data_IF_791383552102
#
_entry.id   IF_791383552102
#
_cell.length_a   1.000
_cell.length_b   1.000
_cell.length_c   1.000
_cell.angle_alpha   90.00
_cell.angle_beta   90.00
_cell.angle_gamma   90.00
#
_symmetry.space_group_name_H-M   'P 1'
#
loop_
_entity.id
_entity.type
_entity.pdbx_description
1 polymer ?
#
# COMPACT_ATOMS: atom_id res chain seq x y z
N UNK A 1 13.32 -5.74 13.80
CA UNK A 1 15.02 -6.62 13.31
C UNK A 1 15.52 -6.24 12.29
N UNK A 2 14.72 -5.93 10.71
CA UNK A 2 15.41 -5.49 9.72
C UNK A 2 15.48 -4.01 9.95
N UNK A 3 14.88 -3.28 10.52
CA UNK A 3 14.80 -1.78 10.31
C UNK A 3 15.91 -1.33 11.40
N UNK A 4 15.84 -2.48 12.79
CA UNK A 4 17.15 -2.41 13.69
C UNK A 4 18.57 -2.99 13.25
N UNK A 5 18.27 -3.99 11.74
CA UNK A 5 20.02 -4.05 11.56
C UNK A 5 20.03 -2.91 10.39
N UNK A 6 19.41 -2.33 9.88
CA UNK A 6 19.68 -0.64 9.01
C UNK A 6 20.35 0.51 10.19
N UNK A 7 19.99 -0.08 11.08
CA UNK A 7 20.81 0.96 12.26
C UNK A 7 22.49 0.54 12.08
N UNK A 8 23.07 -0.35 11.67
CA UNK A 8 24.51 -0.59 11.92
C UNK A 8 25.15 0.13 10.79
N UNK A 9 24.15 0.61 9.16
CA UNK A 9 24.84 1.66 8.41
C UNK A 9 25.01 2.75 9.18
N UNK A 10 24.26 3.05 10.42
CA UNK A 10 25.17 5.34 10.71
C UNK A 10 26.32 4.77 11.71
N UNK A 11 26.75 3.18 12.19
CA UNK A 11 28.05 2.84 13.29
C UNK A 11 29.34 2.68 11.99
N UNK A 12 30.22 2.72 13.10
CA UNK A 12 31.60 2.09 12.74
C UNK A 12 31.87 1.26 13.96
N UNK A 13 32.74 0.49 13.60
CA UNK A 13 33.12 -0.40 14.57
C UNK A 13 32.62 -1.41 15.29
N UNK A 14 32.79 -1.70 16.59
CA UNK A 14 32.00 -2.33 17.28
C UNK A 14 30.77 -2.67 17.63
N UNK A 15 29.97 -1.27 17.69
CA UNK A 15 28.76 -0.64 17.53
C UNK A 15 27.66 -1.27 16.37
N UNK A 16 28.17 -1.16 15.22
CA UNK A 16 27.66 -1.78 13.97
C UNK A 16 27.63 -3.16 13.87
N UNK A 17 28.73 -4.03 14.33
CA UNK A 17 28.22 -5.54 14.67
C UNK A 17 27.27 -6.25 15.67
N UNK A 18 27.02 -4.96 16.72
CA UNK A 18 25.72 -4.98 17.57
C UNK A 18 24.27 -5.20 16.71
N UNK A 19 24.76 -4.10 15.64
CA UNK A 19 23.05 -4.13 14.45
C UNK A 19 22.95 -5.19 13.62
N UNK A 20 24.89 -5.60 13.35
CA UNK A 20 24.33 -6.76 12.27
C UNK A 20 23.79 -7.96 12.57
N UNK A 21 23.91 -8.24 14.44
CA UNK A 21 23.36 -9.46 14.70
C UNK A 21 21.74 -9.13 14.52
N UNK A 22 21.16 -8.28 14.32
CA UNK A 22 19.72 -8.12 14.05
C UNK A 22 19.55 -8.83 12.71
N UNK A 23 20.41 -8.66 11.70
CA UNK A 23 19.57 -8.87 10.37
C UNK A 23 20.23 -10.47 10.15
N UNK A 24 21.32 -11.01 11.40
CA UNK A 24 21.06 -12.15 11.53
C UNK A 24 19.83 -13.00 11.79
N UNK A 25 19.28 -12.35 12.85
CA UNK A 25 17.95 -12.54 13.74
C UNK A 25 16.79 -12.85 12.75
N UNK A 26 16.90 -11.22 12.29
CA UNK A 26 15.95 -11.43 10.78
C UNK A 26 15.59 -12.08 9.92
N UNK A 27 17.14 -12.96 9.42
CA UNK A 27 17.10 -13.64 8.38
C UNK A 27 16.63 -15.33 9.11
N UNK A 28 16.92 -15.82 10.08
CA UNK A 28 16.73 -16.77 10.78
C UNK A 28 15.35 -16.61 11.07
N UNK A 29 14.93 -15.62 11.57
CA UNK A 29 13.66 -15.63 12.07
C UNK A 29 12.30 -15.93 10.31
N UNK A 30 12.73 -15.62 9.59
CA UNK A 30 12.00 -15.49 7.96
C UNK A 30 12.03 -16.82 7.74
N UNK A 31 13.14 -17.97 8.14
CA UNK A 31 13.02 -19.10 6.75
C UNK A 31 12.42 -20.11 8.69
N UNK A 32 12.76 -19.85 9.99
CA UNK A 32 12.00 -20.38 10.79
C UNK A 32 10.58 -20.11 10.82
N UNK A 33 9.60 -18.74 10.48
CA UNK A 33 8.34 -18.41 10.32
C UNK A 33 8.11 -19.27 9.09
N UNK A 34 9.29 -19.23 7.91
CA UNK A 34 8.21 -20.09 6.69
C UNK A 34 8.07 -21.52 7.14
N UNK A 35 8.34 -21.87 7.82
CA UNK A 35 8.36 -23.62 8.19
C UNK A 35 7.80 -23.87 8.82
N UNK A 36 7.55 -23.29 10.37
CA UNK A 36 6.38 -23.52 11.18
C UNK A 36 4.78 -23.30 10.24
N UNK A 37 5.04 -22.21 10.17
CA UNK A 37 3.23 -21.50 9.54
C UNK A 37 3.60 -21.96 8.42
N UNK A 38 3.96 -22.85 7.01
CA UNK A 38 3.54 -23.49 6.62
C UNK A 38 2.97 -24.92 6.56
N UNK A 39 3.90 -25.63 7.84
CA UNK A 39 3.22 -26.72 8.04
C UNK A 39 1.94 -26.61 8.80
N UNK A 40 2.13 -25.38 9.60
CA UNK A 40 0.14 -25.15 10.46
C UNK A 40 -0.82 -25.11 9.66
N UNK A 41 -0.62 -24.37 8.34
CA UNK A 41 -1.85 -24.28 7.06
C UNK A 41 -1.54 -25.48 6.94
N UNK A 42 -1.18 -26.17 6.19
CA UNK A 42 -1.03 -27.40 5.76
C UNK A 42 -2.28 -28.65 6.88
N UNK A 43 -1.73 -28.18 8.08
CA UNK A 43 -2.35 -29.09 9.01
C UNK A 43 -4.00 -28.42 9.30
N UNK A 44 -4.02 -27.33 8.83
CA UNK A 44 -5.70 -26.61 9.51
C UNK A 44 -6.15 -27.18 8.42
N UNK A 45 -5.38 -27.11 7.05
CA UNK A 45 -6.29 -27.56 5.81
C UNK A 45 -6.36 -29.14 5.88
N UNK A 46 -5.12 -30.13 6.73
CA UNK A 46 -5.73 -31.40 7.04
C UNK A 46 -7.22 -31.75 7.91
N UNK A 47 -7.19 -31.07 8.97
CA UNK A 47 -8.07 -30.89 9.82
C UNK A 47 -9.38 -30.63 9.22
N UNK A 48 -9.50 -29.44 8.23
CA UNK A 48 -10.81 -29.12 7.85
C UNK A 48 -11.26 -30.23 6.95
N UNK A 49 -10.22 -30.48 5.91
CA UNK A 49 -10.96 -31.75 5.35
C UNK A 49 -11.14 -33.43 6.10
N UNK A 50 -10.76 -33.29 6.88
CA UNK A 50 -11.21 -34.74 7.72
C UNK A 50 -12.65 -34.48 8.62
N UNK A 51 -12.44 -33.32 9.21
CA UNK A 51 -13.53 -32.86 10.04
C UNK A 51 -14.83 -31.57 8.79
N UNK A 52 -14.53 -31.60 8.11
CA UNK A 52 -15.33 -30.70 7.39
C UNK A 52 -15.68 -29.03 7.96
N UNK A 53 -14.62 -28.72 8.81
CA UNK A 53 -14.76 -27.33 9.23
C UNK A 53 -13.82 -26.91 10.43
N UNK A 54 -13.45 -25.75 9.80
CA UNK A 54 -12.23 -24.89 10.64
C UNK A 54 -12.72 -24.11 11.74
N UNK A 55 -14.06 -24.41 12.13
CA UNK A 55 -14.18 -23.93 13.75
C UNK A 55 -14.29 -24.22 15.08
N UNK A 56 -12.81 -23.49 15.28
CA UNK A 56 -12.78 -23.95 16.58
C UNK A 56 -13.63 -23.96 18.05
N UNK A 57 -14.53 -23.28 17.33
CA UNK A 57 -15.26 -23.91 18.88
C UNK A 57 -16.21 -25.59 18.55
N UNK A 58 -16.19 -25.39 17.24
CA UNK A 58 -17.17 -26.99 17.16
C UNK A 58 -15.95 -28.54 17.53
N UNK A 59 -14.03 -28.13 16.76
CA UNK A 59 -13.42 -28.49 17.27
C UNK A 59 -13.10 -29.28 18.57
N UNK A 60 -12.61 -30.02 18.70
CA UNK A 60 -11.96 -30.85 20.11
C UNK A 60 -11.73 -32.45 20.20
N UNK A 61 -11.02 -32.48 21.24
CA UNK A 61 -10.62 -33.97 21.30
C UNK A 61 -10.35 -35.03 20.53
N UNK A 62 -9.24 -34.35 19.61
CA UNK A 62 -9.05 -35.00 17.93
C UNK A 62 -8.00 -35.79 18.29
N UNK A 63 -6.80 -35.91 19.52
CA UNK A 63 -5.56 -36.02 19.45
C UNK A 63 -5.57 -37.39 19.41
N UNK A 64 -6.80 -38.07 20.09
CA UNK A 64 -6.33 -39.99 19.72
C UNK A 64 -7.01 -40.47 18.09
N UNK A 65 -7.65 -39.51 17.69
CA UNK A 65 -8.11 -39.65 16.21
C UNK A 65 -7.20 -39.29 15.16
N UNK A 66 -6.63 -37.94 15.59
CA UNK A 66 -5.66 -37.31 14.33
C UNK A 66 -3.87 -36.91 15.14
N UNK A 67 -3.29 -38.35 15.78
CA UNK A 67 -2.08 -38.29 16.36
C UNK A 67 -0.69 -37.54 15.98
N UNK A 68 -0.93 -37.94 14.45
CA UNK A 68 0.40 -37.60 13.85
C UNK A 68 -0.10 -36.08 13.47
N UNK A 69 -1.03 -35.33 12.99
CA UNK A 69 -1.87 -34.01 13.19
C UNK A 69 -1.69 -33.38 13.98
N UNK A 70 -1.78 -34.07 15.54
CA UNK A 70 -1.45 -33.51 16.86
C UNK A 70 -0.02 -33.42 16.91
N UNK A 71 1.12 -34.46 16.52
CA UNK A 71 2.12 -34.28 17.00
C UNK A 71 3.12 -32.90 16.08
N UNK A 72 2.62 -33.10 14.71
CA UNK A 72 2.93 -31.86 13.92
C UNK A 72 2.70 -30.13 14.40
N UNK A 73 1.65 -30.40 14.29
CA UNK A 73 0.73 -29.27 15.11
C UNK A 73 1.37 -28.71 16.53
N UNK A 74 1.89 -29.45 17.57
CA UNK A 74 2.69 -29.35 18.48
C UNK A 74 3.73 -28.52 18.19
N UNK A 75 4.59 -29.46 17.38
CA UNK A 75 6.02 -29.18 17.08
C UNK A 75 6.14 -27.59 16.26
N UNK A 76 5.17 -27.57 15.04
CA UNK A 76 5.15 -26.31 15.03
C UNK A 76 4.37 -25.22 15.60
N UNK A 77 3.33 -25.54 16.71
CA UNK A 77 2.85 -24.21 17.35
C UNK A 77 3.76 -23.82 18.25
N UNK A 78 4.51 -24.81 19.18
CA UNK A 78 5.74 -24.41 19.73
C UNK A 78 6.82 -23.95 19.66
N UNK A 79 7.21 -24.57 18.11
CA UNK A 79 7.98 -23.13 17.93
C UNK A 79 7.80 -21.88 17.59
N UNK A 80 6.57 -21.99 17.11
CA UNK A 80 6.19 -20.42 16.82
C UNK A 80 5.71 -19.62 18.43
N UNK A 81 5.22 -20.56 19.19
CA UNK A 81 5.35 -19.95 20.77
C UNK A 81 7.04 -19.31 21.59
N UNK A 82 8.19 -19.72 20.63
CA UNK A 82 9.35 -19.84 21.19
C UNK A 82 9.58 -20.32 21.81
N UNK A 83 9.72 -21.95 21.97
CA UNK A 83 9.52 -23.11 23.02
C UNK A 83 11.04 -24.04 22.97
N UNK A 84 11.54 -24.45 23.87
CA UNK A 84 12.63 -25.15 23.57
C UNK A 84 11.90 -26.59 23.24
N UNK A 85 12.72 -27.44 22.49
CA UNK A 85 13.85 -27.51 21.92
C UNK A 85 14.16 -26.72 20.37
N UNK A 86 12.98 -25.92 19.84
CA UNK A 86 12.47 -25.78 18.52
C UNK A 86 13.17 -24.38 18.16
N UNK A 87 13.47 -24.75 16.56
CA UNK A 87 13.99 -23.49 16.09
C UNK A 87 13.56 -22.06 16.76
N UNK A 88 12.54 -21.96 16.63
CA UNK A 88 11.54 -21.35 17.54
C UNK A 88 12.03 -20.11 18.64
N UNK A 89 12.43 -20.68 19.31
CA UNK A 89 13.46 -20.58 21.02
C UNK A 89 14.45 -19.59 20.31
N UNK A 90 15.74 -20.47 19.39
CA UNK A 90 16.75 -19.58 19.14
C UNK A 90 16.46 -18.16 18.19
N UNK A 91 15.25 -18.22 17.58
CA UNK A 91 15.03 -17.21 16.65
C UNK A 91 14.29 -16.05 17.50
N UNK A 92 13.58 -16.57 18.50
CA UNK A 92 12.77 -15.25 19.44
C UNK A 92 13.49 -15.26 20.46
N UNK A 93 14.58 -15.58 20.88
CA UNK A 93 15.81 -15.02 21.80
C UNK A 93 16.67 -14.45 21.27
N UNK A 94 17.15 -14.65 20.00
CA UNK A 94 17.78 -13.68 19.44
C UNK A 94 17.06 -12.37 19.09
N UNK A 95 15.69 -11.96 18.59
CA UNK A 95 14.61 -11.24 18.81
C UNK A 95 14.64 -10.49 19.69
N UNK A 96 14.99 -10.78 20.96
CA UNK A 96 14.92 -10.36 22.23
C UNK A 96 16.10 -9.39 22.45
N UNK A 97 17.00 -10.02 22.64
CA UNK A 97 18.44 -9.47 22.42
C UNK A 97 18.52 -8.54 21.66
N UNK A 98 18.11 -8.91 20.07
CA UNK A 98 17.95 -7.61 19.29
C UNK A 98 17.28 -6.49 19.92
N UNK A 99 16.15 -6.31 20.49
CA UNK A 99 15.20 -5.32 20.63
C UNK A 99 15.39 -4.69 21.94
N UNK A 100 15.99 -5.43 22.80
CA UNK A 100 16.37 -4.94 24.24
C UNK A 100 18.05 -3.87 23.79
N UNK A 101 19.04 -4.52 23.21
CA UNK A 101 20.50 -4.46 22.74
C UNK A 101 20.01 -2.50 21.97
N UNK A 102 18.66 -2.11 21.28
CA UNK A 102 18.60 -0.79 20.59
C UNK A 102 18.13 -0.09 21.96
N UNK A 103 18.02 -0.38 23.24
CA UNK A 103 18.01 0.57 23.92
C UNK A 103 19.04 1.35 24.20
N UNK A 104 20.31 0.86 23.98
CA UNK A 104 21.69 1.39 24.55
C UNK A 104 22.15 1.90 23.37
N UNK A 105 21.40 1.99 21.80
CA UNK A 105 21.62 2.53 20.66
C UNK A 105 21.12 4.40 21.13
N UNK A 106 22.03 5.05 20.86
CA UNK A 106 21.97 6.29 20.79
C UNK A 106 21.67 6.80 19.98
N UNK A 107 20.28 6.48 18.79
CA UNK A 107 20.54 6.71 17.46
C UNK A 107 18.81 7.26 17.85
N UNK A 108 18.49 8.60 17.17
CA UNK A 108 17.17 8.94 17.37
C UNK A 108 16.23 10.10 18.27
N UNK A 109 17.16 10.40 19.44
CA UNK A 109 16.79 10.53 20.78
C UNK A 109 15.26 9.17 21.76
N UNK A 110 16.39 7.76 21.08
CA UNK A 110 15.55 7.04 21.37
C UNK A 110 15.70 6.40 23.31
N UNK A 111 16.31 7.52 23.90
CA UNK A 111 17.06 7.36 25.04
C UNK A 111 15.38 7.58 25.68
N UNK A 112 14.09 8.30 25.07
CA UNK A 112 12.80 8.16 25.74
C UNK A 112 11.88 7.14 25.53
N UNK A 113 11.96 6.60 24.29
CA UNK A 113 10.67 5.89 23.55
C UNK A 113 11.19 4.86 22.85
N UNK A 114 12.81 4.24 23.24
CA UNK A 114 13.41 2.99 22.38
C UNK A 114 13.12 1.78 23.72
N UNK A 115 13.15 2.22 24.42
CA UNK A 115 12.22 1.26 25.99
C UNK A 115 10.27 1.14 25.52
N UNK A 116 9.98 1.46 24.64
CA UNK A 116 8.93 0.86 24.41
C UNK A 116 8.93 -0.03 23.24
N UNK A 117 9.80 0.27 22.09
CA UNK A 117 10.79 -1.23 21.48
C UNK A 117 9.96 -3.02 22.32
N UNK A 118 11.39 -3.16 23.10
CA UNK A 118 11.11 -4.20 23.54
C UNK A 118 10.33 -4.31 24.36
N UNK A 119 9.54 -3.23 25.04
CA UNK A 119 7.98 -3.47 25.51
C UNK A 119 6.89 -4.07 24.45
N UNK A 120 7.00 -3.51 23.76
CA UNK A 120 5.89 -4.52 22.55
C UNK A 120 5.95 -5.37 22.13
N UNK A 121 7.19 -6.03 21.75
CA UNK A 121 8.26 -7.04 21.50
C UNK A 121 7.82 -8.09 22.23
N UNK A 122 8.14 -7.74 24.04
CA UNK A 122 7.85 -8.77 24.80
C UNK A 122 5.79 -9.50 24.66
N UNK A 123 5.55 -8.04 24.69
CA UNK A 123 3.89 -8.12 24.74
C UNK A 123 3.70 -9.23 23.43
N UNK A 124 3.63 -8.64 22.47
CA UNK A 124 3.82 -9.30 21.17
C UNK A 124 4.04 -10.80 21.08
N UNK A 125 5.00 -10.90 21.71
CA UNK A 125 5.28 -12.28 22.32
C UNK A 125 5.07 -13.19 23.13
N UNK A 126 4.17 -12.52 24.44
CA UNK A 126 2.78 -13.25 25.28
C UNK A 126 1.18 -13.57 24.40
N UNK A 127 1.19 -13.00 23.45
CA UNK A 127 0.20 -12.84 22.81
C UNK A 127 0.40 -14.07 22.16
N UNK A 128 1.53 -14.45 21.55
CA UNK A 128 2.24 -15.48 20.37
C UNK A 128 1.99 -16.64 21.08
N UNK A 129 2.55 -16.90 22.47
CA UNK A 129 2.94 -17.87 23.15
C UNK A 129 1.35 -18.13 23.08
N UNK A 130 0.69 -17.39 23.92
CA UNK A 130 -1.59 -17.62 24.46
C UNK A 130 -1.91 -18.19 23.25
N UNK A 131 -1.75 -17.57 21.99
CA UNK A 131 -2.87 -18.05 20.89
C UNK A 131 -2.38 -19.68 19.97
N UNK A 132 -0.54 -19.68 20.38
CA UNK A 132 -0.04 -21.10 20.00
C UNK A 132 -0.27 -22.24 20.80
N UNK A 133 -0.26 -22.07 22.18
CA UNK A 133 -0.74 -23.47 23.12
C UNK A 133 -2.04 -23.08 22.81
N UNK A 134 -3.16 -22.20 23.15
CA UNK A 134 -4.56 -22.21 22.95
C UNK A 134 -5.35 -22.92 21.25
N UNK A 135 -4.34 -22.37 20.43
CA UNK A 135 -4.77 -23.84 18.96
C UNK A 135 -4.50 -24.91 19.01
N UNK A 136 -3.13 -25.56 20.00
CA UNK A 136 -2.87 -27.00 20.10
C UNK A 136 -4.63 -27.55 21.37
N UNK A 137 -4.55 -26.58 22.32
CA UNK A 137 -5.88 -27.59 23.29
C UNK A 137 -7.31 -26.88 22.84
N UNK A 138 -7.63 -25.94 22.01
CA UNK A 138 -9.30 -26.14 21.54
C UNK A 138 -9.31 -27.14 20.15
N UNK A 139 -7.94 -27.29 19.38
CA UNK A 139 -8.36 -28.21 18.05
C UNK A 139 -7.94 -29.86 18.12
N UNK A 140 -7.07 -30.18 19.50
CA UNK A 140 -6.99 -31.55 19.66
C UNK A 140 -7.05 -31.75 20.87
N UNK A 141 -7.23 -31.12 22.07
CA UNK A 141 -7.61 -31.49 23.60
C UNK A 141 -9.01 -31.17 23.79
N UNK A 142 -9.15 -31.48 25.22
CA UNK A 142 -10.39 -31.54 26.06
C UNK A 142 -11.53 -32.62 25.15
N UNK A 143 -12.93 -32.61 25.40
CA UNK A 143 -14.04 -33.57 25.31
C UNK A 143 -13.71 -33.83 23.58
N UNK A 144 -13.90 -34.96 23.30
CA UNK A 144 -14.47 -35.20 21.70
C UNK A 144 -15.87 -35.04 21.47
N UNK A 145 -16.34 -34.31 20.59
CA UNK A 145 -17.76 -33.78 20.24
C UNK A 145 -17.80 -33.87 18.45
N UNK A 146 -18.38 -35.40 18.59
CA UNK A 146 -18.66 -35.78 17.20
C UNK A 146 -20.23 -35.21 16.70
N UNK A 147 -21.27 -34.59 17.50
CA UNK A 147 -22.67 -34.16 16.88
C UNK A 147 -22.43 -32.98 16.36
N UNK A 148 -21.02 -31.94 16.64
CA UNK A 148 -20.88 -30.54 16.18
C UNK A 148 -19.59 -30.60 14.62
N UNK A 149 -19.22 -31.81 14.64
CA UNK A 149 -18.90 -32.26 13.46
C UNK A 149 -19.73 -32.82 12.04
N UNK A 150 -19.49 -31.94 10.62
CA UNK A 150 -19.93 -32.30 9.19
C UNK A 150 -19.34 -33.68 9.26
N UNK A 151 -18.45 -34.41 9.73
CA UNK A 151 -17.68 -35.13 8.69
C UNK A 151 -17.18 -35.74 10.12
N UNK A 152 -17.69 -37.78 9.88
CA UNK A 152 -16.48 -38.13 10.59
C UNK A 152 -14.99 -38.17 10.84
N UNK A 153 -14.61 -37.51 12.02
CA UNK A 153 -13.12 -37.49 11.74
C UNK A 153 -12.13 -38.11 11.46
N UNK A 154 -10.94 -38.36 11.02
CA UNK A 154 -10.05 -39.25 10.35
C UNK A 154 -8.51 -38.81 10.61
N UNK A 155 -7.47 -39.50 10.46
CA UNK A 155 -6.23 -38.99 10.13
C UNK A 155 -5.97 -38.47 8.54
N UNK A 156 -5.72 -37.73 8.59
CA UNK A 156 -5.33 -37.18 6.85
C UNK A 156 -4.50 -38.24 6.16
N UNK A 157 -5.13 -38.72 4.85
CA UNK A 157 -3.57 -39.34 3.87
C UNK A 157 -2.50 -38.77 4.00
N UNK A 158 -1.46 -40.28 4.07
CA UNK A 158 -0.49 -39.97 4.25
C UNK A 158 0.30 -39.04 2.75
N UNK A 159 -0.25 -39.13 1.86
CA UNK A 159 0.11 -37.93 1.00
C UNK A 159 0.31 -36.83 1.26
N UNK A 160 -1.10 -36.36 1.88
CA UNK A 160 -1.62 -34.82 2.05
C UNK A 160 -0.56 -34.70 3.79
N UNK A 161 -0.04 -35.62 4.29
CA UNK A 161 0.96 -35.27 5.80
C UNK A 161 2.34 -35.60 5.17
N UNK A 162 3.08 -35.74 3.98
CA UNK A 162 4.65 -35.97 3.59
C UNK A 162 4.87 -34.28 3.80
N UNK A 163 4.51 -33.52 3.09
CA UNK A 163 4.65 -32.02 3.56
C UNK A 163 5.07 -31.57 5.01
N UNK A 164 3.92 -31.46 5.61
CA UNK A 164 4.12 -30.95 6.78
C UNK A 164 5.18 -31.64 7.66
N UNK A 165 5.18 -33.23 7.86
CA UNK A 165 6.13 -33.69 8.45
C UNK A 165 7.17 -33.36 7.97
N UNK A 166 7.88 -32.99 6.55
CA UNK A 166 9.10 -33.06 6.32
C UNK A 166 9.45 -31.02 7.32
N UNK A 167 8.50 -30.20 6.93
CA UNK A 167 8.28 -29.18 7.82
C UNK A 167 8.51 -29.19 8.90
N UNK A 168 7.85 -30.08 10.00
CA UNK A 168 8.09 -30.30 11.43
C UNK A 168 9.23 -30.79 12.01
N UNK A 169 10.16 -31.91 10.53
CA UNK A 169 11.57 -32.13 11.21
C UNK A 169 12.28 -31.19 10.83
N UNK A 170 12.50 -30.35 9.80
CA UNK A 170 13.11 -28.70 9.50
C UNK A 170 12.87 -28.19 10.88
N UNK A 171 12.01 -27.97 11.11
CA UNK A 171 11.83 -27.25 12.67
C UNK A 171 12.81 -27.87 13.85
N UNK A 172 12.26 -28.74 14.08
CA UNK A 172 13.34 -30.05 15.05
C UNK A 172 14.96 -29.97 14.52
N UNK A 173 15.06 -30.30 13.54
CA UNK A 173 16.72 -29.91 12.91
C UNK A 173 17.33 -29.10 12.81
N UNK A 174 16.68 -27.95 12.42
CA UNK A 174 16.96 -25.95 13.06
C UNK A 174 17.13 -26.00 13.88
N UNK A 175 16.09 -26.56 14.95
CA UNK A 175 16.50 -26.05 16.13
C UNK A 175 17.96 -26.59 17.32
N UNK A 176 18.00 -28.28 16.72
CA UNK A 176 19.03 -28.79 17.18
C UNK A 176 20.13 -28.58 16.86
N UNK A 177 20.66 -28.33 15.33
CA UNK A 177 21.72 -28.12 14.79
C UNK A 177 21.61 -26.44 13.71
N UNK A 178 21.59 -25.84 14.51
CA UNK A 178 21.09 -24.36 13.59
C UNK A 178 22.42 -23.80 12.82
N UNK A 179 23.48 -24.37 13.16
CA UNK A 179 25.07 -23.57 12.24
C UNK A 179 24.60 -24.56 11.14
N UNK A 180 23.81 -25.86 10.97
CA UNK A 180 23.63 -25.84 9.22
C UNK A 180 23.06 -24.95 8.37
N UNK A 181 21.88 -24.02 8.99
CA UNK A 181 21.35 -22.99 8.16
C UNK A 181 22.66 -21.67 8.78
N UNK A 182 22.74 -21.44 9.72
CA UNK A 182 23.75 -19.94 10.09
C UNK A 182 25.06 -20.09 8.95
N UNK A 183 26.12 -21.18 8.59
CA UNK A 183 27.06 -20.93 8.07
C UNK A 183 26.90 -21.03 6.38
N UNK A 184 25.47 -21.97 6.04
CA UNK A 184 24.98 -22.36 4.94
C UNK A 184 24.41 -21.18 4.28
N UNK A 185 22.90 -20.60 4.82
CA UNK A 185 22.04 -19.60 4.04
C UNK A 185 22.42 -17.96 4.83
N UNK A 186 22.65 -18.39 6.26
CA UNK A 186 22.08 -17.02 6.21
C UNK A 186 22.83 -16.01 6.66
N UNK A 187 24.70 -16.28 6.99
CA UNK A 187 25.79 -15.50 6.97
C UNK A 187 25.62 -15.05 5.63
N UNK A 188 26.35 -15.82 4.79
CA UNK A 188 25.56 -15.35 3.26
C UNK A 188 24.57 -13.83 3.02
N UNK A 189 23.72 -14.36 3.25
CA UNK A 189 22.16 -13.50 3.17
C UNK A 189 23.16 -12.69 3.74
N UNK A 190 22.94 -12.52 4.86
CA UNK A 190 23.31 -10.84 6.37
C UNK A 190 24.53 -10.64 5.55
N UNK A 191 25.73 -11.11 4.83
CA UNK A 191 27.05 -10.25 4.15
C UNK A 191 27.08 -9.62 3.23
N UNK A 192 25.70 -10.26 2.00
CA UNK A 192 24.96 -9.71 1.07
C UNK A 192 24.31 -8.08 1.83
N UNK A 193 23.19 -8.37 2.91
CA UNK A 193 23.08 -7.10 3.26
C UNK A 193 23.66 -6.42 3.87
N UNK A 194 25.03 -6.39 4.68
CA UNK A 194 26.06 -5.43 5.39
C UNK A 194 26.86 -5.02 5.12
N UNK A 195 27.72 -3.95 4.87
CA UNK A 195 28.75 -3.52 4.54
C UNK A 195 29.57 -3.51 5.63
N UNK A 196 29.59 -4.06 6.69
CA UNK A 196 30.66 -5.01 7.65
C UNK A 196 30.61 -6.33 7.21
N UNK A 197 31.76 -7.07 7.40
CA UNK A 197 31.92 -8.15 7.75
C UNK A 197 31.50 -8.83 8.83
N UNK A 198 30.79 -10.19 8.96
CA UNK A 198 30.07 -10.91 10.28
C UNK A 198 31.06 -11.10 10.95
N UNK A 199 31.28 -11.32 11.91
CA UNK A 199 31.60 -12.53 12.99
C UNK A 199 30.89 -13.72 12.73
N UNK A 200 31.56 -14.71 13.00
CA UNK A 200 31.00 -15.75 13.12
C UNK A 200 29.88 -15.89 14.68
N UNK A 201 28.44 -15.57 14.44
CA UNK A 201 27.62 -15.81 15.30
C UNK A 201 27.35 -17.19 15.37
N UNK A 202 27.48 -17.47 16.32
CA UNK A 202 27.00 -19.03 17.21
C UNK A 202 25.59 -18.76 17.47
N UNK A 203 24.81 -19.95 17.47
CA UNK A 203 23.19 -19.91 17.63
C UNK A 203 23.56 -20.94 19.09
N UNK A 204 23.14 -20.46 20.05
CA UNK A 204 23.12 -21.57 21.31
C UNK A 204 21.54 -21.70 21.80
N UNK A 205 21.48 -22.65 22.15
CA UNK A 205 20.44 -23.23 23.04
C UNK A 205 20.32 -22.34 24.00
N UNK A 206 21.04 -22.62 24.95
CA UNK A 206 21.79 -21.64 26.15
C UNK A 206 22.84 -20.77 26.01
N UNK A 207 22.65 -19.82 26.43
CA UNK A 207 23.72 -18.44 26.35
C UNK A 207 24.00 -18.36 28.00
N UNK A 208 22.85 -18.57 29.24
CA UNK A 208 23.29 -18.37 30.15
C UNK A 208 22.12 -17.27 30.64
N UNK A 209 22.17 -16.53 31.83
CA UNK A 209 21.16 -16.09 33.06
C UNK A 209 20.73 -14.32 31.64
N UNK A 210 20.93 -14.48 30.58
CA UNK A 210 20.28 -13.25 29.75
C UNK A 210 19.39 -12.33 30.12
N UNK A 211 19.27 -11.09 29.77
CA UNK A 211 18.16 -10.44 29.90
C UNK A 211 16.71 -10.73 29.04
N UNK A 212 17.07 -11.19 28.26
CA UNK A 212 16.46 -12.04 26.68
C UNK A 212 15.80 -13.23 27.23
N UNK A 213 16.36 -14.09 28.25
CA UNK A 213 15.97 -15.29 28.72
C UNK A 213 15.42 -14.95 29.80
N UNK A 214 15.10 -14.13 30.74
CA UNK A 214 14.31 -13.60 31.64
C UNK A 214 13.06 -13.16 31.28
N UNK A 215 13.37 -12.40 29.87
CA UNK A 215 12.18 -12.03 29.13
C UNK A 215 11.60 -13.07 28.36
N UNK A 216 11.75 -14.46 27.64
CA UNK A 216 11.54 -15.31 27.68
C UNK A 216 10.58 -16.26 28.68
N UNK A 217 10.92 -16.26 29.79
CA UNK A 217 10.65 -16.85 31.11
C UNK A 217 9.65 -15.95 31.67
N UNK A 218 9.26 -14.98 31.43
CA UNK A 218 8.18 -13.62 31.63
C UNK A 218 7.28 -14.05 30.56
N UNK A 219 8.07 -14.08 29.32
CA UNK A 219 6.76 -14.54 28.30
C UNK A 219 5.48 -15.67 28.77
N UNK A 220 6.41 -16.96 29.00
CA UNK A 220 6.32 -17.91 29.56
C UNK A 220 4.72 -18.02 30.77
N UNK A 221 5.55 -17.32 31.72
CA UNK A 221 4.33 -17.06 33.13
C UNK A 221 3.19 -16.53 32.97
N UNK A 222 3.52 -15.41 32.05
CA UNK A 222 2.43 -14.25 31.99
C UNK A 222 1.54 -15.00 31.03
N UNK A 223 2.15 -15.32 30.00
CA UNK A 223 1.25 -16.29 28.71
C UNK A 223 0.58 -17.22 29.37
N UNK A 224 0.69 -18.24 30.44
CA UNK A 224 0.38 -19.43 30.94
C UNK A 224 -0.87 -18.63 32.36
N UNK A 225 -0.96 -17.49 32.98
CA UNK A 225 -1.86 -17.00 33.83
C UNK A 225 -2.48 -16.31 32.92
N UNK A 226 -2.22 -15.57 31.23
CA UNK A 226 -3.39 -14.90 30.49
C UNK A 226 -4.61 -16.79 30.36
N UNK A 227 -3.72 -17.64 29.38
CA UNK A 227 -4.24 -18.98 29.44
C UNK A 227 -5.52 -19.62 30.38
N UNK A 228 -4.77 -19.44 31.43
CA UNK A 228 -6.01 -19.72 32.48
C UNK A 228 -6.96 -18.71 32.98
N UNK A 229 -7.05 -17.84 32.96
CA UNK A 229 -7.72 -16.50 33.16
C UNK A 229 -8.63 -16.21 31.54
N UNK A 230 -8.35 -16.70 30.61
CA UNK A 230 -8.86 -16.76 28.90
C UNK A 230 -10.17 -16.57 29.11
N UNK A 231 -11.37 -17.39 29.72
CA UNK A 231 -12.42 -16.60 29.72
C UNK A 231 -12.92 -15.55 30.60
N UNK A 232 -12.32 -15.13 31.05
CA UNK A 232 -12.45 -13.58 31.59
C UNK A 232 -12.18 -12.35 31.19
N UNK A 233 -10.53 -12.43 30.49
CA UNK A 233 -10.13 -11.11 29.84
C UNK A 233 -10.69 -11.23 28.30
N UNK A 234 -11.19 -12.36 27.89
CA UNK A 234 -11.41 -12.12 26.43
C UNK A 234 -13.03 -11.66 25.86
N UNK A 235 -13.76 -11.33 27.39
CA UNK A 235 -15.04 -10.66 27.17
C UNK A 235 -14.66 -9.53 27.04
N UNK A 236 -13.75 -8.84 27.62
CA UNK A 236 -13.26 -7.35 27.19
C UNK A 236 -12.99 -6.49 26.00
N UNK A 237 -12.14 -7.91 25.48
CA UNK A 237 -11.60 -7.86 24.06
C UNK A 237 -13.22 -7.57 23.20
N UNK A 238 -13.79 -8.62 23.28
CA UNK A 238 -15.17 -9.26 22.29
C UNK A 238 -15.84 -7.96 22.18
N UNK A 239 -16.26 -6.85 23.50
CA UNK A 239 -16.70 -5.76 23.67
C UNK A 239 -15.94 -4.46 22.84
N UNK A 240 -14.71 -4.78 21.93
CA UNK A 240 -14.58 -3.71 21.35
C UNK A 240 -14.85 -3.09 20.35
N UNK A 241 -15.41 -1.60 20.34
CA UNK A 241 -16.17 -1.26 19.58
C UNK A 241 -15.40 -1.63 17.97
N UNK A 242 -16.17 -2.03 16.61
CA UNK A 242 -15.95 -2.16 15.01
C UNK A 242 -15.40 -0.91 14.79
N UNK A 243 -15.88 0.07 14.90
CA UNK A 243 -14.86 1.41 14.87
C UNK A 243 -12.99 1.64 14.72
N UNK A 244 -12.70 0.69 15.65
CA UNK A 244 -11.09 0.92 16.02
C UNK A 244 -10.60 -0.30 14.91
N UNK A 245 -11.35 -1.48 14.39
CA UNK A 245 -10.86 -1.90 13.08
C UNK A 245 -10.36 -1.01 12.03
N UNK A 246 -9.29 -1.78 11.29
CA UNK A 246 -8.75 -0.89 10.11
C UNK A 246 -10.06 -1.85 8.94
N UNK A 247 -10.30 -2.57 8.62
CA UNK A 247 -11.39 -3.01 8.30
C UNK A 247 -12.50 -1.96 8.13
N UNK A 248 -13.21 -1.38 8.92
CA UNK A 248 -13.95 -0.78 9.18
C UNK A 248 -13.73 0.88 8.37
N UNK A 249 -12.67 1.18 8.45
CA UNK A 249 -12.59 2.30 8.01
C UNK A 249 -11.85 2.11 6.46
N UNK A 250 -10.94 0.98 6.09
CA UNK A 250 -11.03 0.64 4.53
C UNK A 250 -12.56 0.51 4.00
N UNK A 251 -12.99 -0.33 4.25
CA UNK A 251 -14.70 -0.62 4.20
C UNK A 251 -15.49 0.97 3.62
N UNK A 252 -14.85 1.78 5.27
CA UNK A 252 -15.71 3.48 5.03
C UNK A 252 -15.17 4.15 3.64
N UNK A 253 -13.62 3.95 3.64
CA UNK A 253 -13.03 4.61 2.30
C UNK A 253 -13.68 4.22 0.89
N UNK A 254 -14.00 3.17 0.65
CA UNK A 254 -13.81 2.18 0.02
C UNK A 254 -15.62 2.73 -0.64
N UNK A 255 -16.34 3.09 0.64
CA UNK A 255 -17.86 3.28 0.36
C UNK A 255 -18.08 4.74 0.08
N UNK A 256 -16.59 5.72 0.54
CA UNK A 256 -17.19 7.00 0.44
C UNK A 256 -16.28 7.83 -0.77
N UNK A 257 -15.53 6.76 -1.26
CA UNK A 257 -14.55 6.90 -2.61
C UNK A 257 -15.45 7.58 -3.69
N UNK A 258 -16.66 6.88 -4.03
CA UNK A 258 -17.23 6.64 -5.26
C UNK A 258 -18.46 8.40 -5.52
N UNK A 259 -18.63 8.68 -3.59
CA UNK A 259 -19.51 9.52 -3.65
C UNK A 259 -18.63 10.88 -3.92
N UNK A 260 -17.64 11.02 -3.86
CA UNK A 260 -16.75 12.04 -3.60
C UNK A 260 -16.08 12.13 -5.38
N UNK A 261 -15.96 11.31 -6.07
CA UNK A 261 -15.66 10.96 -7.35
C UNK A 261 -17.08 11.82 -8.15
N UNK A 262 -17.54 10.85 -7.91
CA UNK A 262 -19.22 11.82 -8.32
C UNK A 262 -19.14 12.95 -8.17
N UNK A 263 -19.41 13.55 -6.89
CA UNK A 263 -19.23 14.75 -6.25
C UNK A 263 -18.42 15.57 -7.50
N UNK A 264 -17.39 15.39 -7.60
CA UNK A 264 -16.16 15.94 -8.11
C UNK A 264 -16.68 16.48 -9.76
N UNK A 265 -16.94 14.83 -10.18
CA UNK A 265 -17.19 14.85 -12.06
C UNK A 265 -18.59 15.63 -11.87
N UNK A 266 -19.44 15.58 -11.38
CA UNK A 266 -20.67 16.48 -11.20
C UNK A 266 -20.72 17.86 -11.27
N UNK A 267 -19.75 18.28 -10.33
CA UNK A 267 -19.46 19.72 -10.33
C UNK A 267 -18.98 20.52 -11.44
N UNK A 268 -18.04 20.10 -12.29
CA UNK A 268 -17.56 20.91 -13.79
C UNK A 268 -18.07 19.90 -15.09
N UNK A 269 -18.67 18.38 -14.96
CA UNK A 269 -19.32 17.88 -16.36
C UNK A 269 -20.74 17.87 -16.06
N UNK A 270 -21.43 19.16 -16.21
CA UNK A 270 -22.81 19.50 -16.39
C UNK A 270 -23.64 19.54 -17.48
N UNK A 271 -23.11 18.14 -18.64
CA UNK A 271 -23.66 18.38 -19.69
C UNK A 271 -23.83 19.31 -20.52
N UNK A 272 -23.42 20.66 -20.78
CA UNK A 272 -23.74 21.32 -21.51
C UNK A 272 -22.36 22.18 -22.29
N UNK A 273 -22.47 22.26 -23.53
CA UNK A 273 -21.07 22.65 -24.15
C UNK A 273 -20.66 23.85 -23.92
N UNK A 274 -21.83 24.63 -22.99
CA UNK A 274 -21.14 26.04 -22.59
C UNK A 274 -20.34 26.31 -21.39
N UNK A 275 -20.88 25.31 -20.46
CA UNK A 275 -19.86 25.53 -18.93
C UNK A 275 -18.33 24.81 -19.80
N UNK A 276 -18.26 23.82 -20.79
CA UNK A 276 -16.74 23.69 -20.56
C UNK A 276 -16.29 24.45 -21.62
N UNK A 277 -16.89 25.46 -22.79
CA UNK A 277 -16.27 26.59 -23.25
C UNK A 277 -16.04 27.58 -22.14
N UNK A 278 -16.61 27.51 -20.97
CA UNK A 278 -16.05 28.38 -19.93
C UNK A 278 -15.22 28.34 -19.34
N UNK A 279 -14.84 26.78 -19.05
CA UNK A 279 -13.53 26.40 -18.56
C UNK A 279 -12.54 26.94 -19.02
N UNK A 280 -12.55 26.45 -21.06
CA UNK A 280 -11.71 26.32 -21.43
C UNK A 280 -11.25 27.66 -21.76
N UNK A 281 -11.90 28.47 -21.43
CA UNK A 281 -11.48 30.25 -21.91
C UNK A 281 -11.01 30.65 -20.31
N UNK A 282 -11.24 29.89 -19.40
CA UNK A 282 -10.98 30.44 -17.98
C UNK A 282 -9.87 30.08 -18.02
N UNK A 283 -8.94 28.47 -18.55
CA UNK A 283 -7.76 28.00 -18.93
C UNK A 283 -7.05 28.44 -19.42
N UNK A 284 -7.47 29.49 -20.50
CA UNK A 284 -6.50 29.77 -21.44
C UNK A 284 -6.11 31.28 -20.85
N UNK A 285 -7.04 32.16 -20.46
CA UNK A 285 -6.80 33.12 -19.61
C UNK A 285 -5.95 33.30 -18.68
N UNK A 286 -5.85 32.00 -17.89
CA UNK A 286 -5.33 31.48 -16.59
C UNK A 286 -3.82 31.19 -16.99
N UNK A 287 -3.24 30.55 -18.04
CA UNK A 287 -2.18 30.74 -18.75
C UNK A 287 -1.51 31.58 -19.41
N UNK A 288 -2.11 32.15 -19.93
CA UNK A 288 -2.23 33.69 -20.96
C UNK A 288 -0.89 34.63 -19.58
N UNK A 289 -1.99 34.63 -18.42
CA UNK A 289 -1.41 35.75 -17.33
C UNK A 289 -0.58 35.52 -16.57
N UNK A 290 -0.42 33.75 -16.51
CA UNK A 290 0.61 33.45 -15.34
C UNK A 290 1.84 33.31 -16.43
N UNK A 291 1.69 33.37 -17.56
CA UNK A 291 2.98 33.03 -18.69
C UNK A 291 3.35 34.51 -18.96
N UNK A 292 2.54 36.10 -18.96
CA UNK A 292 2.91 36.90 -19.16
C UNK A 292 3.33 37.46 -17.51
N UNK A 293 3.28 37.20 -16.55
CA UNK A 293 3.85 37.34 -15.38
C UNK A 293 5.48 36.59 -15.01
N UNK A 294 5.73 35.68 -15.59
CA UNK A 294 6.50 34.50 -15.45
C UNK A 294 7.77 35.09 -16.63
N UNK A 295 7.15 35.16 -17.72
CA UNK A 295 8.56 35.64 -18.93
C UNK A 295 8.49 37.38 -18.82
N UNK A 296 9.73 37.22 -18.78
CA UNK A 296 10.05 38.77 -18.65
C UNK A 296 9.68 39.43 -20.12
N UNK A 297 9.00 40.10 -20.72
CA UNK A 297 8.48 40.97 -21.71
C UNK A 297 9.39 41.80 -21.92
N UNK A 298 9.33 42.30 -23.23
CA UNK A 298 9.94 43.77 -23.85
C UNK A 298 9.07 44.27 -24.74
N UNK A 299 8.39 45.09 -24.66
CA UNK A 299 8.04 45.61 -25.90
C UNK A 299 8.51 46.71 -26.39
N UNK A 300 9.50 46.34 -27.54
CA UNK A 300 10.40 47.12 -28.16
C UNK A 300 9.37 47.66 -29.40
N UNK A 301 9.51 48.48 -29.46
CA UNK A 301 8.49 49.45 -31.21
C UNK A 301 9.75 50.02 -32.30
N UNK A 302 11.10 49.67 -31.99
CA UNK A 302 12.30 50.11 -32.86
C UNK A 302 12.90 49.62 -34.72
N UNK A 303 11.74 48.17 -34.22
CA UNK A 303 11.73 48.23 -35.99
C UNK A 303 10.09 47.57 -36.58
N UNK A 304 9.32 48.63 -35.97
CA UNK A 304 7.85 48.51 -36.56
C UNK A 304 7.84 49.34 -37.26
N UNK A 305 7.18 48.57 -38.51
CA UNK A 305 6.80 49.38 -40.11
C UNK A 305 5.60 50.81 -39.32
N UNK A 306 6.06 51.65 -40.62
CA UNK A 306 5.19 52.72 -40.21
C UNK A 306 3.45 52.53 -41.32
N UNK A 307 2.83 52.76 -39.91
CA UNK A 307 1.50 52.66 -40.18
C UNK A 307 0.92 53.02 -41.54
N UNK A 308 0.10 52.58 -42.11
CA UNK A 308 -0.68 53.27 -43.61
C UNK A 308 -1.86 53.40 -43.33
N UNK A 309 -1.80 55.03 -44.21
CA UNK A 309 -3.74 55.13 -43.65
C UNK A 309 -4.57 54.50 -43.77
N UNK A 310 -4.58 53.44 -45.06
CA UNK A 310 -5.54 52.67 -45.09
C UNK A 310 -6.02 51.27 -44.54
N UNK A 311 -4.45 51.23 -44.11
CA UNK A 311 -4.56 50.00 -42.96
C UNK A 311 -5.68 50.21 -41.75
N UNK A 312 -5.53 51.82 -41.44
CA UNK A 312 -6.03 51.58 -40.19
C UNK A 312 -7.92 52.29 -40.61
N UNK A 313 -8.07 52.55 -41.65
CA UNK A 313 -9.47 52.22 -42.12
C UNK A 313 -10.37 50.80 -42.09
N UNK A 314 -9.16 50.07 -42.56
CA UNK A 314 -10.04 48.59 -42.56
C UNK A 314 -10.08 48.27 -41.21
N UNK A 315 -8.54 48.27 -40.24
CA UNK A 315 -9.06 47.49 -38.91
C UNK A 315 -10.02 48.50 -38.27
N UNK A 316 -10.42 49.86 -38.20
CA UNK A 316 -11.63 50.30 -37.62
C UNK A 316 -12.88 49.48 -38.01
N UNK A 317 -13.25 49.64 -39.88
CA UNK A 317 -14.53 48.91 -40.18
C UNK A 317 -14.40 47.52 -39.66
N UNK A 318 -13.33 46.43 -39.58
CA UNK A 318 -13.15 44.92 -38.95
C UNK A 318 -14.03 45.53 -37.43
N UNK A 319 -13.20 46.24 -37.30
CA UNK A 319 -14.06 46.70 -34.88
C UNK A 319 -15.23 46.75 -35.36
N UNK A 320 -15.78 48.01 -35.98
CA UNK A 320 -16.43 47.97 -35.91
C UNK A 320 -18.21 47.58 -36.33
N UNK A 321 -17.56 46.60 -37.45
CA UNK A 321 -18.40 45.45 -37.50
C UNK A 321 -18.56 44.31 -36.89
N UNK A 322 -17.23 43.92 -36.02
CA UNK A 322 -17.58 42.98 -35.44
C UNK A 322 -18.00 43.00 -33.73
N UNK A 323 -18.04 44.38 -33.52
CA UNK A 323 -18.62 45.27 -32.18
C UNK A 323 -20.17 45.15 -32.42
N UNK A 324 -20.48 44.90 -34.25
CA UNK A 324 -22.14 45.28 -34.22
C UNK A 324 -22.58 43.83 -34.59
N UNK A 325 -21.78 43.04 -34.31
CA UNK A 325 -22.63 41.95 -33.98
C UNK A 325 -22.87 41.43 -32.88
N UNK A 326 -22.23 42.25 -32.06
CA UNK A 326 -22.68 41.42 -30.31
C UNK A 326 -23.57 42.09 -29.67
N UNK A 327 -23.88 43.50 -30.59
CA UNK A 327 -25.23 43.87 -30.16
C UNK A 327 -26.37 43.42 -30.97
N UNK A 328 -25.80 42.92 -32.15
CA UNK A 328 -27.32 42.11 -33.04
C UNK A 328 -28.49 41.47 -32.93
N UNK A 329 -29.80 42.33 -32.54
CA UNK A 329 -31.03 41.88 -32.16
C UNK A 329 -31.26 40.37 -32.89
N UNK A 330 -30.95 40.62 -34.55
CA UNK A 330 -31.44 39.44 -35.23
C UNK A 330 -29.91 38.82 -35.69
N UNK A 331 -30.59 37.55 -36.30
CA UNK A 331 -29.58 36.53 -36.62
C UNK A 331 -29.16 36.94 -37.80
N UNK A 332 -29.77 37.29 -39.10
CA UNK A 332 -29.35 37.94 -39.93
C UNK A 332 -28.67 39.32 -40.18
N UNK A 333 -29.16 39.63 -39.10
CA UNK A 333 -27.71 41.11 -39.05
C UNK A 333 -26.51 40.11 -38.68
N UNK A 334 -26.40 39.64 -37.33
CA UNK A 334 -25.52 39.26 -37.02
C UNK A 334 -24.22 38.52 -38.12
N UNK A 335 -25.12 38.09 -39.00
CA UNK A 335 -24.23 37.02 -40.41
C UNK A 335 -24.01 38.35 -41.48
N UNK A 336 -24.55 39.27 -42.13
CA UNK A 336 -24.28 40.26 -42.67
C UNK A 336 -23.11 41.22 -42.29
N UNK A 337 -23.06 41.21 -40.84
CA UNK A 337 -21.76 41.50 -39.88
C UNK A 337 -20.48 40.97 -39.75
N UNK A 338 -21.12 39.82 -40.00
CA UNK A 338 -19.79 38.62 -39.83
C UNK A 338 -19.00 38.76 -41.39
N UNK A 339 -19.98 38.59 -42.42
CA UNK A 339 -19.87 38.78 -43.77
C UNK A 339 -18.86 40.05 -44.41
N UNK A 340 -19.34 41.10 -43.53
CA UNK A 340 -18.58 42.50 -43.27
C UNK A 340 -17.32 42.28 -42.72
N UNK A 341 -16.96 41.90 -41.86
CA UNK A 341 -15.54 41.24 -41.10
C UNK A 341 -14.54 40.28 -42.29
N UNK A 342 -15.38 39.42 -43.17
CA UNK A 342 -14.58 38.58 -43.81
C UNK A 342 -14.27 39.03 -45.38
N UNK A 343 -15.44 40.15 -45.81
CA UNK A 343 -14.58 41.17 -46.87
C UNK A 343 -13.78 41.84 -46.69
N UNK A 344 -13.76 42.69 -44.96
CA UNK A 344 -12.63 43.57 -44.75
C UNK A 344 -11.39 43.12 -45.00
N UNK A 345 -11.21 41.53 -43.82
CA UNK A 345 -10.08 41.02 -44.25
C UNK A 345 -9.52 40.57 -45.83
N UNK A 346 -10.80 40.09 -46.45
CA UNK A 346 -9.85 39.67 -47.82
C UNK A 346 -9.51 41.33 -48.56
N UNK A 347 -10.07 42.63 -48.58
CA UNK A 347 -9.46 43.63 -48.41
C UNK A 347 -7.46 43.74 -47.91
N UNK A 348 -7.34 43.76 -46.58
CA UNK A 348 -6.61 43.45 -46.43
C UNK A 348 -5.77 42.54 -46.63
N UNK A 349 -5.91 41.55 -46.73
CA UNK A 349 -4.80 40.50 -47.61
C UNK A 349 -4.02 41.43 -48.91
N UNK A 350 -5.16 41.91 -49.99
CA UNK A 350 -4.75 42.65 -50.91
C UNK A 350 -3.92 43.54 -50.87
N UNK A 351 -3.69 44.34 -49.85
CA UNK A 351 -2.82 45.94 -49.61
C UNK A 351 -1.68 45.42 -49.30
N UNK A 352 -1.44 43.56 -48.45
CA UNK A 352 -0.70 43.01 -47.73
C UNK A 352 0.24 42.01 -48.71
N UNK A 353 -0.32 42.25 -50.35
CA UNK A 353 -0.02 41.30 -51.01
C UNK A 353 0.25 39.72 -51.45
N UNK A 354 -1.11 39.97 -50.66
CA UNK A 354 -1.58 38.19 -50.57
C UNK A 354 -2.78 37.93 -51.63
N UNK A 355 -2.27 37.93 -52.86
CA UNK A 355 -3.95 37.67 -53.58
C UNK A 355 -4.66 36.53 -53.41
N UNK A 356 -4.08 35.34 -53.79
CA UNK A 356 -4.36 34.35 -53.49
C UNK A 356 -5.27 33.89 -52.18
N UNK A 357 -4.97 34.52 -51.14
CA UNK A 357 -5.60 34.58 -49.82
C UNK A 357 -6.58 35.87 -50.16
N UNK A 358 -6.46 36.44 -50.63
CA UNK A 358 -8.09 37.63 -50.54
C UNK A 358 -9.03 36.84 -51.43
N UNK A 359 -8.82 36.50 -52.67
CA UNK A 359 -9.40 35.52 -53.90
C UNK A 359 -10.57 34.29 -52.99
N UNK A 360 -9.23 33.57 -52.16
CA UNK A 360 -9.82 32.50 -51.68
C UNK A 360 -10.82 32.81 -50.36
N UNK A 361 -10.53 33.86 -49.75
CA UNK A 361 -11.49 34.71 -48.76
C UNK A 361 -12.59 35.00 -49.49
N UNK A 362 -12.42 35.72 -50.29
CA UNK A 362 -13.63 36.30 -51.16
C UNK A 362 -14.47 34.92 -51.86
N UNK A 363 -14.26 33.89 -52.33
CA UNK A 363 -14.72 33.13 -52.23
C UNK A 363 -15.83 32.66 -51.40
N UNK A 364 -14.62 31.88 -49.90
CA UNK A 364 -15.14 31.37 -49.08
C UNK A 364 -16.45 31.97 -47.84
N UNK A 365 -16.52 33.64 -48.44
CA UNK A 365 -17.58 34.48 -47.69
C UNK A 365 -18.44 34.73 -48.56
N UNK A 366 -18.44 34.09 -49.84
CA UNK A 366 -19.60 34.58 -50.62
C UNK A 366 -20.37 33.48 -50.74
N UNK A 367 -19.90 32.07 -50.48
CA UNK A 367 -20.29 30.70 -50.12
C UNK A 367 -21.11 30.43 -49.14
N UNK A 368 -20.43 30.72 -47.83
CA UNK A 368 -20.87 30.04 -46.92
C UNK A 368 -22.41 31.38 -46.14
N UNK A 369 -21.74 32.46 -46.63
CA UNK A 369 -22.96 33.85 -45.87
C UNK A 369 -24.43 33.17 -47.23
N UNK A 370 -24.06 33.40 -48.89
CA UNK A 370 -25.00 33.21 -49.27
C UNK A 370 -25.76 31.82 -49.36
N UNK A 371 -24.96 30.72 -49.43
CA UNK A 371 -25.66 29.31 -49.41
C UNK A 371 -25.83 28.49 -47.80
N UNK A 372 -24.68 29.04 -47.37
CA UNK A 372 -24.90 27.85 -45.74
C UNK A 372 -26.07 28.49 -44.92
N UNK A 373 -25.39 29.82 -44.66
CA UNK A 373 -25.85 30.21 -43.20
C UNK A 373 -27.57 31.07 -43.21
N UNK A 374 -27.85 31.26 -44.69
CA UNK A 374 -29.14 31.42 -45.21
C UNK A 374 -29.61 30.55 -45.67
N UNK A 375 -29.88 29.74 -45.67
CA UNK A 375 -30.47 27.95 -45.98
C UNK A 375 -30.91 27.66 -44.31
N UNK A 376 -29.48 27.64 -43.73
CA UNK A 376 -29.82 27.28 -42.11
C UNK A 376 -30.85 27.98 -41.10
N UNK A 377 -30.82 29.49 -41.63
CA UNK A 377 -31.71 30.38 -41.22
C UNK A 377 -33.85 30.25 -41.59
N UNK A 378 -33.41 29.31 -42.93
CA UNK A 378 -34.70 29.35 -43.89
C UNK A 378 -35.69 28.01 -43.18
N UNK A 379 -34.96 27.38 -41.99
CA UNK A 379 -35.25 26.28 -41.42
C UNK A 379 -35.18 26.05 -39.58
N UNK A 380 -34.96 27.05 -39.18
CA UNK A 380 -35.19 27.51 -38.27
C UNK A 380 -35.64 28.49 -37.77
#
# INVERSE_FOLDING_TARGET
>A
MLGIGAVSYHFEGSDSQLYVAAFMAAVFHLINHATFKAALFMITGAVDHATGTRDVHKLGGLLTIMPISFTITIISSLSMAGVPPFNGFLSKEKFLESMIDVTHANVFNLNSLGILIPIVAILGSVFTFVYAVRLIGQVFLGSYKPDALPKKPHEASPLMLIAPIILAILVITFGLFPAMLTDSIIEPAVNAMSSTQTTHIEFHMFHGFTPAFLSTLFIYGVGIILILSFSYWIKLLKSHPTKLTINYWYDKLGNVTPDISKHITNSYVTGFTRNNLVIIFISLIAITVVTLIVTPFSINFKDVSEIRPFELIIVVLIITAASMIIFAHSRLFSIIMASAVGYCVAIFFIFFGAPDLALTQFVVESISNGTIFTLFLSFT
#
